data_IF_871904596811
#
_entry.id   IF_871904596811
#
_cell.length_a   1.000
_cell.length_b   1.000
_cell.length_c   1.000
_cell.angle_alpha   90.00
_cell.angle_beta   90.00
_cell.angle_gamma   90.00
#
_symmetry.space_group_name_H-M   'P 1'
#
loop_
_entity.id
_entity.type
_entity.pdbx_description
1 polymer ?
#
# COMPACT_ATOMS: atom_id res chain seq x y z
N UNK A 1 20.55 -18.62 -14.53
CA UNK A 1 19.54 -18.77 -13.66
C UNK A 1 20.05 -18.58 -11.99
N UNK A 2 21.20 -19.34 -11.83
CA UNK A 2 21.44 -18.96 -10.37
C UNK A 2 21.96 -17.54 -9.86
N UNK A 3 22.27 -16.94 -10.87
CA UNK A 3 22.79 -15.11 -10.63
C UNK A 3 21.10 -14.40 -10.12
N UNK A 4 20.19 -15.23 -11.22
CA UNK A 4 18.84 -14.47 -11.17
C UNK A 4 17.97 -15.13 -9.64
N UNK A 5 18.47 -16.08 -9.17
CA UNK A 5 17.94 -16.39 -8.17
C UNK A 5 18.57 -15.37 -6.62
N UNK A 6 19.97 -15.72 -7.31
CA UNK A 6 20.69 -14.62 -6.05
C UNK A 6 19.80 -13.40 -5.67
N UNK A 7 18.91 -12.49 -6.95
CA UNK A 7 18.33 -11.48 -7.20
C UNK A 7 17.06 -11.68 -6.79
N UNK A 8 16.05 -12.45 -6.16
CA UNK A 8 14.99 -12.95 -5.66
C UNK A 8 14.02 -13.22 -7.13
N UNK A 9 14.63 -13.49 -8.46
CA UNK A 9 13.93 -13.89 -9.51
C UNK A 9 13.86 -15.47 -9.38
N UNK A 10 12.61 -16.28 -8.69
CA UNK A 10 11.97 -17.41 -9.17
C UNK A 10 11.60 -17.70 -10.48
N UNK A 11 11.98 -18.36 -11.26
CA UNK A 11 11.94 -18.49 -12.65
C UNK A 11 12.12 -20.19 -13.01
N UNK A 12 10.36 -20.58 -12.88
CA UNK A 12 10.40 -22.11 -13.31
C UNK A 12 10.27 -22.51 -14.73
N UNK A 13 10.11 -22.06 -15.51
CA UNK A 13 10.70 -22.51 -16.84
C UNK A 13 11.79 -21.62 -17.45
N UNK A 14 12.65 -22.61 -18.34
CA UNK A 14 14.14 -22.08 -18.81
C UNK A 14 13.50 -21.27 -20.34
N UNK A 15 12.58 -22.00 -20.96
CA UNK A 15 12.19 -21.14 -22.35
C UNK A 15 11.50 -20.05 -22.09
N UNK A 16 10.43 -20.23 -20.73
CA UNK A 16 9.45 -18.79 -21.04
C UNK A 16 10.72 -17.59 -20.57
N UNK A 17 12.06 -17.95 -20.04
CA UNK A 17 12.98 -16.81 -19.37
C UNK A 17 13.69 -16.55 -20.58
N UNK A 18 14.03 -17.34 -22.11
CA UNK A 18 14.80 -17.22 -22.86
C UNK A 18 14.19 -16.36 -23.83
N UNK A 19 12.56 -16.66 -24.09
CA UNK A 19 11.16 -15.69 -24.69
C UNK A 19 10.95 -14.48 -24.27
N UNK A 20 11.13 -14.04 -22.68
CA UNK A 20 10.75 -12.91 -22.16
C UNK A 20 11.87 -12.08 -22.58
N UNK A 21 13.09 -12.27 -23.46
CA UNK A 21 13.71 -11.34 -24.13
C UNK A 21 12.87 -10.46 -25.33
N UNK A 22 12.41 -11.08 -25.66
CA UNK A 22 11.28 -10.43 -26.81
C UNK A 22 10.29 -9.73 -26.41
N UNK A 23 10.28 -9.66 -24.92
CA UNK A 23 8.71 -8.69 -24.58
C UNK A 23 9.55 -7.19 -25.12
N UNK A 24 8.26 -6.33 -25.14
CA UNK A 24 8.39 -5.04 -25.66
C UNK A 24 7.18 -4.22 -24.87
N UNK A 25 6.60 -4.62 -23.85
CA UNK A 25 5.28 -4.38 -23.11
C UNK A 25 5.25 -4.95 -22.03
N UNK A 26 4.98 -4.59 -20.63
CA UNK A 26 4.69 -5.01 -19.66
C UNK A 26 3.48 -4.86 -19.11
N UNK A 27 2.60 -5.45 -18.78
CA UNK A 27 1.11 -5.15 -17.83
C UNK A 27 1.49 -5.34 -16.39
N UNK A 28 1.27 -4.41 -15.86
CA UNK A 28 1.02 -4.83 -14.41
C UNK A 28 -0.10 -4.56 -13.72
N UNK A 29 -0.83 -5.25 -13.16
CA UNK A 29 -1.20 -5.13 -11.60
C UNK A 29 -0.91 -4.11 -10.63
N UNK A 30 -2.35 -3.60 -10.69
CA UNK A 30 -2.02 -2.30 -9.31
C UNK A 30 -1.53 -2.73 -8.05
N UNK A 31 -2.80 -3.50 -7.74
CA UNK A 31 -2.65 -4.19 -6.01
C UNK A 31 -1.79 -5.25 -6.21
N UNK A 32 -0.82 -5.28 -5.05
CA UNK A 32 0.09 -6.39 -4.67
C UNK A 32 1.45 -6.18 -5.67
N UNK A 33 0.81 -5.55 -6.59
CA UNK A 33 2.44 -5.69 -7.54
C UNK A 33 2.66 -4.31 -7.31
N UNK A 34 2.15 -2.84 -7.59
CA UNK A 34 2.60 -1.72 -7.54
C UNK A 34 2.53 -1.31 -6.41
N UNK A 35 1.30 -1.47 -5.36
CA UNK A 35 0.45 -1.02 -4.49
C UNK A 35 0.81 -1.90 -3.31
N UNK A 36 1.21 -1.98 -2.04
CA UNK A 36 1.08 -2.92 -1.19
C UNK A 36 -0.06 -3.69 -0.66
N UNK A 37 -1.56 -2.51 -1.33
CA UNK A 37 -2.64 -3.30 -1.06
C UNK A 37 -2.62 -2.86 0.48
N UNK A 38 -2.19 -1.70 1.53
CA UNK A 38 -2.46 -1.23 2.99
C UNK A 38 -2.97 0.24 2.41
N UNK A 39 -4.10 0.76 3.16
CA UNK A 39 -4.73 2.09 2.98
C UNK A 39 -4.14 2.54 4.35
N UNK A 40 -3.71 3.96 3.91
CA UNK A 40 -2.82 4.92 4.71
C UNK A 40 -3.67 6.14 4.54
N UNK A 41 -3.29 7.00 6.06
CA UNK A 41 -4.12 8.08 5.84
C UNK A 41 -2.98 9.52 4.77
N UNK A 42 -3.28 10.02 4.08
CA UNK A 42 -2.04 10.64 3.42
C UNK A 42 -2.18 11.75 3.71
N UNK A 43 -3.27 12.53 3.82
CA UNK A 43 -3.33 14.28 4.48
C UNK A 43 -4.64 14.33 5.50
N UNK A 44 -4.72 15.17 6.46
CA UNK A 44 -5.83 15.60 7.19
C UNK A 44 -5.98 17.20 7.07
N UNK A 45 -7.19 17.44 6.49
CA UNK A 45 -7.76 18.77 6.36
C UNK A 45 -8.75 19.42 7.29
N UNK A 46 -8.71 20.29 8.09
CA UNK A 46 -9.00 21.10 9.20
C UNK A 46 -10.04 22.01 8.16
N UNK A 47 -11.34 21.91 8.52
CA UNK A 47 -12.09 23.23 7.86
C UNK A 47 -12.53 24.00 8.78
N UNK A 48 -12.26 23.66 10.09
CA UNK A 48 -12.55 24.59 11.08
C UNK A 48 -11.16 24.82 12.40
N UNK A 49 -10.61 26.25 12.15
CA UNK A 49 -9.49 26.55 12.46
C UNK A 49 -8.98 26.46 13.93
N UNK A 50 -10.10 26.16 14.40
CA UNK A 50 -10.09 25.64 15.85
C UNK A 50 -9.80 24.34 15.94
N UNK A 51 -10.37 23.80 15.30
CA UNK A 51 -10.08 21.95 15.26
C UNK A 51 -8.51 22.05 14.98
N UNK A 52 -7.49 21.31 15.74
CA UNK A 52 -6.52 20.83 15.10
C UNK A 52 -6.19 19.38 14.18
N UNK A 53 -5.35 19.31 13.66
CA UNK A 53 -4.82 17.26 12.92
C UNK A 53 -5.10 16.77 14.09
N UNK A 54 -4.38 16.82 14.95
CA UNK A 54 -4.49 16.04 16.70
C UNK A 54 -5.72 16.00 16.79
N UNK A 55 -7.13 16.57 16.36
CA UNK A 55 -8.14 16.94 17.26
C UNK A 55 -9.17 15.43 16.57
N UNK A 56 -8.77 15.87 14.95
CA UNK A 56 -9.79 15.70 14.22
C UNK A 56 -8.93 13.65 14.35
N UNK A 57 -7.99 13.50 14.16
CA UNK A 57 -7.58 12.05 14.34
C UNK A 57 -8.01 11.15 15.81
N UNK A 58 -7.92 12.05 16.91
CA UNK A 58 -8.56 11.85 17.88
C UNK A 58 -9.95 11.29 17.90
N UNK A 59 -10.70 12.18 17.15
CA UNK A 59 -12.01 11.91 17.43
C UNK A 59 -12.50 10.90 16.40
N UNK A 60 -11.78 10.86 15.56
CA UNK A 60 -11.88 9.96 14.31
C UNK A 60 -11.13 8.47 14.49
N UNK A 61 -9.89 8.22 15.60
CA UNK A 61 -10.03 7.09 16.46
C UNK A 61 -10.91 6.59 17.11
N UNK A 62 -11.15 6.88 17.80
CA UNK A 62 -13.02 6.85 18.69
C UNK A 62 -14.05 6.61 17.57
N UNK A 63 -14.33 6.97 17.14
CA UNK A 63 -15.35 6.58 16.03
C UNK A 63 -15.27 5.49 14.87
N UNK A 64 -13.98 4.87 14.90
CA UNK A 64 -13.54 4.26 13.82
C UNK A 64 -12.75 2.86 14.77
N UNK A 65 -12.72 2.46 16.13
CA UNK A 65 -12.59 1.93 17.33
C UNK A 65 -12.80 0.32 17.02
N UNK A 66 -14.32 0.35 16.37
CA UNK A 66 -15.02 -1.22 16.48
C UNK A 66 -15.43 -1.28 15.15
N UNK A 67 -14.45 -0.87 14.01
CA UNK A 67 -14.93 -0.79 12.57
C UNK A 67 -13.36 -2.42 12.17
N UNK A 68 -13.91 -3.19 11.30
CA UNK A 68 -13.35 -3.95 10.91
C UNK A 68 -12.42 -3.80 9.22
N UNK A 69 -13.05 -2.34 8.97
CA UNK A 69 -13.14 -1.87 7.52
C UNK A 69 -11.66 -1.22 7.08
N UNK A 70 -11.03 -1.75 6.16
CA UNK A 70 -9.44 -1.45 5.70
C UNK A 70 -9.49 -0.36 5.85
N UNK A 71 -10.17 0.63 5.40
CA UNK A 71 -10.23 2.11 5.99
C UNK A 71 -10.21 2.58 7.50
N UNK A 72 -10.72 2.25 8.26
CA UNK A 72 -11.03 2.19 9.44
C UNK A 72 -9.50 2.10 10.29
N UNK A 73 -9.25 0.48 9.80
CA UNK A 73 -7.83 0.03 9.95
C UNK A 73 -6.82 1.04 10.03
N UNK A 74 -6.78 1.93 8.81
CA UNK A 74 -5.77 2.56 7.96
C UNK A 74 -5.85 4.37 9.13
N UNK A 75 -7.38 4.48 9.03
CA UNK A 75 -7.13 5.86 10.60
C UNK A 75 -6.64 5.55 12.08
N UNK A 76 -7.09 4.52 12.40
CA UNK A 76 -6.34 3.76 13.80
C UNK A 76 -5.38 3.34 14.01
N UNK A 77 -3.88 3.60 12.56
CA UNK A 77 -2.40 3.36 13.00
C UNK A 77 -2.29 4.87 12.66
N UNK A 78 -3.05 5.94 12.54
CA UNK A 78 -2.02 7.22 11.93
C UNK A 78 -2.20 7.79 13.69
N UNK A 79 -0.84 8.15 13.52
CA UNK A 79 -0.83 8.29 15.40
C UNK A 79 -0.44 10.62 15.33
N UNK A 80 -1.32 11.36 15.95
CA UNK A 80 -1.28 12.15 16.29
C UNK A 80 0.21 12.91 16.73
N UNK A 81 0.72 13.62 15.14
CA UNK A 81 2.01 14.30 15.60
C UNK A 81 2.21 15.30 16.47
#
# INVERSE_FOLDING_TARGET
METSAKNGLLIKNRTSFENSRKITTVVFDKTGTLTIGKFEVSKVISLNKELKEADIIRLSLALEEKSEHPIATSILKKQAI
#
